data_IF_681594503118
#
_entry.id   IF_681594503118
#
_cell.length_a   1.000
_cell.length_b   1.000
_cell.length_c   1.000
_cell.angle_alpha   90.00
_cell.angle_beta   90.00
_cell.angle_gamma   90.00
#
_symmetry.space_group_name_H-M   'P 1'
#
loop_
_entity.id
_entity.type
_entity.pdbx_description
1 polymer ?
#
# COMPACT_ATOMS: atom_id res chain seq x y z
N UNK A 1 28.71 2.51 -2.54
CA UNK A 1 28.06 3.33 -1.43
C UNK A 1 27.07 4.38 -1.78
N UNK A 2 25.78 4.22 -1.95
CA UNK A 2 24.94 5.16 -1.89
C UNK A 2 24.34 5.99 -0.58
N UNK A 3 23.29 6.01 -0.03
CA UNK A 3 23.26 6.98 1.33
C UNK A 3 23.81 6.25 2.79
N UNK A 4 23.43 6.70 3.72
CA UNK A 4 23.77 6.45 5.10
C UNK A 4 22.56 5.50 5.62
N UNK A 5 22.29 4.30 5.02
CA UNK A 5 21.39 3.47 5.81
C UNK A 5 21.74 2.52 6.82
N UNK A 6 23.06 2.42 7.11
CA UNK A 6 23.82 1.57 8.53
C UNK A 6 24.12 1.71 9.48
N UNK A 7 22.15 1.90 10.23
CA UNK A 7 22.14 2.02 11.61
C UNK A 7 22.43 0.88 12.42
N UNK A 8 23.67 0.95 12.73
CA UNK A 8 24.60 0.24 13.96
C UNK A 8 24.14 -0.48 15.28
N UNK A 9 23.21 0.68 15.64
CA UNK A 9 22.29 -0.19 16.67
C UNK A 9 21.04 -0.33 15.90
N UNK A 10 20.39 -1.07 15.37
CA UNK A 10 19.40 -1.22 14.80
C UNK A 10 18.24 -1.84 15.79
N UNK A 11 18.32 -2.43 16.52
CA UNK A 11 17.40 -3.71 17.64
C UNK A 11 16.81 -2.26 18.30
N UNK A 12 17.93 -2.08 19.76
CA UNK A 12 17.48 -1.13 20.33
C UNK A 12 17.00 0.46 19.78
N UNK A 13 17.07 1.00 18.79
CA UNK A 13 16.79 1.73 18.24
C UNK A 13 15.46 1.55 17.68
N UNK A 14 14.98 0.66 17.15
CA UNK A 14 13.61 0.34 16.44
C UNK A 14 12.84 -0.12 17.67
N UNK A 15 13.41 -0.41 18.42
CA UNK A 15 12.36 -0.60 19.96
C UNK A 15 11.89 0.80 20.49
N UNK A 16 12.47 2.07 20.40
CA UNK A 16 12.02 3.44 21.07
C UNK A 16 11.35 4.23 19.23
N UNK A 17 12.03 3.65 18.23
CA UNK A 17 11.07 4.73 16.90
C UNK A 17 9.64 4.37 16.81
N UNK A 18 9.89 2.55 17.39
CA UNK A 18 8.89 2.30 16.64
C UNK A 18 7.56 1.62 17.94
N UNK A 19 7.99 2.17 19.06
CA UNK A 19 7.39 2.01 20.38
C UNK A 19 6.87 0.61 20.48
N UNK A 20 8.26 -0.62 20.58
CA UNK A 20 7.83 -1.61 20.58
C UNK A 20 7.80 -1.91 21.99
N UNK A 21 8.03 -1.46 23.02
CA UNK A 21 8.22 -1.23 24.34
C UNK A 21 6.85 -1.09 24.61
N UNK A 22 5.71 -1.01 23.85
CA UNK A 22 4.77 -0.50 24.21
C UNK A 22 3.72 -1.74 23.39
N UNK A 23 3.84 -1.86 22.49
CA UNK A 23 3.10 -2.79 21.31
C UNK A 23 3.83 -3.06 20.09
N UNK A 24 4.07 -4.20 20.23
CA UNK A 24 4.61 -5.18 19.31
C UNK A 24 4.65 -5.35 17.61
N UNK A 25 3.24 -4.85 17.33
CA UNK A 25 2.84 -4.70 16.20
C UNK A 25 2.65 -2.97 15.83
N UNK A 26 3.46 -2.98 14.39
CA UNK A 26 3.76 -1.13 13.87
C UNK A 26 3.24 -1.50 12.30
N UNK A 27 2.91 -0.25 11.78
CA UNK A 27 2.60 -0.19 10.60
C UNK A 27 3.83 0.64 9.83
N UNK A 28 4.32 -0.03 8.97
CA UNK A 28 5.31 0.37 8.28
C UNK A 28 5.31 0.06 7.05
N UNK A 29 5.61 1.39 5.40
CA UNK A 29 4.60 1.16 4.66
C UNK A 29 5.99 1.62 3.58
N UNK A 30 6.13 0.57 2.62
CA UNK A 30 6.50 1.42 0.96
C UNK A 30 6.38 2.16 0.45
N UNK A 31 7.24 3.44 0.86
CA UNK A 31 6.96 4.63 0.36
C UNK A 31 6.61 4.94 -1.08
N UNK A 32 7.41 3.75 -1.90
CA UNK A 32 7.31 3.81 -3.44
C UNK A 32 6.06 3.85 -3.92
N UNK A 33 5.35 2.69 -3.46
CA UNK A 33 3.93 1.88 -3.70
C UNK A 33 2.92 3.37 -3.35
N UNK A 34 3.26 3.57 -2.05
CA UNK A 34 2.25 4.21 -1.85
C UNK A 34 1.96 5.64 -2.25
N UNK A 35 2.73 6.42 -2.74
CA UNK A 35 3.10 7.61 -3.43
C UNK A 35 2.93 7.39 -4.52
N UNK A 36 3.41 6.48 -5.43
CA UNK A 36 2.35 6.19 -6.82
C UNK A 36 1.40 5.97 -6.46
N UNK A 37 0.19 5.16 -5.64
CA UNK A 37 -1.10 5.12 -5.58
C UNK A 37 -1.36 6.42 -5.50
N UNK A 38 -0.93 7.22 -4.14
CA UNK A 38 -2.11 8.21 -3.87
C UNK A 38 -1.41 9.98 -4.42
N UNK A 39 -1.06 9.32 -5.10
CA UNK A 39 -0.23 10.43 -6.08
C UNK A 39 -0.79 10.97 -7.44
N UNK A 40 -1.55 9.43 -8.01
CA UNK A 40 -2.36 9.45 -9.22
C UNK A 40 -1.12 9.11 -10.13
N UNK A 41 0.23 9.15 -9.77
CA UNK A 41 0.95 8.64 -10.70
C UNK A 41 0.55 7.33 -11.88
N UNK A 42 -0.28 6.22 -11.41
CA UNK A 42 -0.44 5.38 -12.23
C UNK A 42 -2.01 5.88 -13.39
N UNK A 43 -2.54 7.07 -12.69
CA UNK A 43 -3.29 7.04 -14.03
C UNK A 43 -2.46 7.49 -15.48
N UNK A 44 -1.01 7.89 -15.23
CA UNK A 44 -0.43 8.40 -16.36
C UNK A 44 0.93 7.58 -17.34
N UNK A 45 0.24 5.79 -16.28
CA UNK A 45 1.00 4.83 -17.08
C UNK A 45 0.05 4.12 -17.81
N UNK A 46 1.33 3.55 -18.65
CA UNK A 46 0.27 2.49 -19.39
C UNK A 46 0.53 1.18 -19.08
N UNK A 47 0.02 -0.09 -20.29
CA UNK A 47 0.06 -1.07 -19.90
C UNK A 47 1.73 -1.51 -19.91
N UNK A 48 2.01 -2.43 -19.34
CA UNK A 48 3.34 -3.34 -18.71
C UNK A 48 4.42 -3.66 -19.67
N UNK A 49 3.89 -4.00 -21.15
CA UNK A 49 4.43 -4.42 -22.23
C UNK A 49 4.65 -3.00 -23.34
N UNK A 50 4.28 -1.86 -23.03
CA UNK A 50 4.36 -0.79 -24.06
C UNK A 50 5.59 -0.19 -23.42
N UNK A 51 6.12 -0.34 -22.30
CA UNK A 51 7.21 -0.03 -21.83
C UNK A 51 8.59 -1.63 -21.63
N UNK A 52 8.19 -3.04 -20.89
CA UNK A 52 9.24 -3.69 -20.31
C UNK A 52 9.23 -4.93 -22.06
N UNK A 53 10.19 -5.14 -21.88
CA UNK A 53 10.25 -6.30 -22.76
C UNK A 53 9.80 -7.64 -21.75
N UNK A 54 8.89 -8.02 -21.93
CA UNK A 54 7.94 -9.60 -21.61
C UNK A 54 8.50 -10.59 -22.37
N UNK A 55 8.72 -11.69 -21.54
CA UNK A 55 8.74 -13.13 -21.87
C UNK A 55 7.56 -13.65 -22.58
N UNK A 56 7.19 -13.73 -24.21
CA UNK A 56 6.37 -14.33 -24.77
C UNK A 56 5.55 -16.20 -24.41
N UNK A 57 4.73 -15.81 -23.57
CA UNK A 57 4.69 -17.44 -22.86
C UNK A 57 5.51 -17.84 -21.69
N UNK A 58 5.89 -16.46 -20.64
CA UNK A 58 6.39 -16.80 -18.87
C UNK A 58 5.41 -17.36 -18.38
N UNK A 59 5.22 -17.87 -17.35
CA UNK A 59 4.21 -18.46 -16.42
C UNK A 59 3.03 -17.53 -15.60
N UNK A 60 1.80 -17.91 -16.52
CA UNK A 60 0.75 -16.87 -16.67
C UNK A 60 0.49 -16.38 -18.24
N UNK A 61 1.16 -16.51 -18.63
CA UNK A 61 0.89 -15.77 -20.22
C UNK A 61 0.23 -17.00 -20.89
N UNK A 62 -0.90 -16.71 -21.60
CA UNK A 62 -1.85 -17.93 -22.05
C UNK A 62 -2.47 -18.84 -20.69
N UNK A 63 -1.83 -18.77 -20.17
CA UNK A 63 -2.44 -19.99 -18.86
C UNK A 63 -4.03 -19.92 -18.58
N UNK A 64 -4.44 -20.75 -18.83
CA UNK A 64 -6.07 -20.97 -17.82
C UNK A 64 -5.89 -21.32 -16.71
N UNK A 65 -4.65 -21.29 -15.80
CA UNK A 65 -5.17 -21.23 -14.59
C UNK A 65 -5.17 -20.15 -13.65
N UNK A 66 -6.18 -20.56 -12.44
CA UNK A 66 -6.54 -19.02 -11.81
C UNK A 66 -5.29 -18.20 -11.53
N UNK A 67 -4.95 -16.96 -11.92
CA UNK A 67 -3.64 -16.60 -11.60
C UNK A 67 -3.32 -14.83 -12.31
N UNK A 68 -2.81 -14.05 -11.80
CA UNK A 68 -2.37 -13.01 -11.98
C UNK A 68 -1.65 -12.97 -13.05
N UNK A 69 -1.63 -12.44 -14.25
CA UNK A 69 -0.62 -12.85 -15.46
C UNK A 69 -0.17 -11.14 -15.67
N UNK A 70 1.21 -11.14 -14.93
CA UNK A 70 1.65 -9.68 -14.82
C UNK A 70 2.54 -9.36 -15.82
N UNK A 71 2.18 -10.29 -17.07
CA UNK A 71 3.00 -9.97 -18.32
C UNK A 71 1.82 -8.66 -19.02
N UNK A 72 0.64 -8.89 -18.40
CA UNK A 72 -0.56 -7.78 -18.78
C UNK A 72 -1.31 -7.09 -18.00
N UNK A 73 -1.81 -5.86 -18.27
CA UNK A 73 -2.28 -5.27 -17.15
C UNK A 73 -1.79 -4.28 -16.90
N UNK A 74 -2.18 -3.45 -15.64
CA UNK A 74 -1.75 -1.89 -15.03
C UNK A 74 -0.63 -2.31 -13.73
N UNK A 75 0.40 -1.67 -13.78
CA UNK A 75 1.41 -1.58 -12.34
C UNK A 75 0.23 -1.67 -11.26
N UNK A 76 -0.60 -0.62 -11.12
CA UNK A 76 -1.61 -0.64 -9.90
C UNK A 76 -2.48 -2.11 -9.74
N UNK A 77 -2.98 -2.86 -11.08
CA UNK A 77 -3.26 -3.71 -10.11
C UNK A 77 -2.81 -4.98 -9.77
N UNK A 78 -1.41 -4.92 -9.93
CA UNK A 78 -0.34 -5.55 -9.23
C UNK A 78 -0.33 -5.87 -7.74
N UNK A 79 -0.04 -4.29 -7.48
CA UNK A 79 0.13 -3.53 -6.24
C UNK A 79 -1.21 -3.77 -5.65
N UNK A 80 -2.66 -3.72 -6.31
CA UNK A 80 -3.73 -4.33 -5.02
C UNK A 80 -3.36 -5.41 -4.76
N UNK A 81 -2.91 -6.56 -5.97
CA UNK A 81 -3.03 -8.33 -5.47
C UNK A 81 -1.92 -8.47 -4.97
N UNK A 82 -0.30 -7.87 -4.90
CA UNK A 82 0.40 -7.91 -3.89
C UNK A 82 -0.05 -7.57 -2.37
N UNK A 83 -0.90 -6.09 -1.79
CA UNK A 83 -1.73 -6.23 -0.80
C UNK A 83 -2.66 -6.88 -0.83
N UNK A 84 -3.19 -7.51 -1.08
CA UNK A 84 -3.96 -8.77 -0.77
C UNK A 84 -4.17 -9.90 -0.49
N UNK A 85 -2.49 -10.47 -1.15
CA UNK A 85 -1.92 -11.38 -0.72
C UNK A 85 -0.87 -11.31 0.58
N UNK A 86 -0.93 -10.45 1.03
CA UNK A 86 0.05 -9.87 2.27
C UNK A 86 1.53 -9.69 1.67
N UNK A 87 2.07 -9.46 0.32
CA UNK A 87 3.25 -9.39 0.09
C UNK A 87 3.70 -8.29 0.21
N UNK A 88 2.90 -7.38 0.42
CA UNK A 88 3.29 -5.94 0.45
C UNK A 88 2.17 -5.18 1.53
N UNK A 89 2.54 -3.96 2.68
CA UNK A 89 1.63 -3.51 3.41
C UNK A 89 1.23 -2.15 2.62
N UNK A 90 -0.11 -1.96 2.45
CA UNK A 90 -0.75 -0.42 2.15
C UNK A 90 -1.39 -0.19 3.21
N UNK A 91 -1.74 1.31 3.49
CA UNK A 91 -2.27 2.37 4.84
C UNK A 91 -2.98 3.49 4.30
N UNK A 92 -4.10 3.86 4.37
CA UNK A 92 -5.11 3.50 5.17
C UNK A 92 -4.99 1.72 4.79
N UNK A 93 -5.62 1.19 5.62
CA UNK A 93 -5.63 -0.66 5.13
C UNK A 93 -6.83 -1.19 4.48
N UNK A 94 -7.67 -0.46 4.99
CA UNK A 94 -9.01 -0.49 4.41
C UNK A 94 -9.99 0.79 3.69
N UNK A 95 -11.40 0.36 3.53
CA UNK A 95 -12.30 1.40 3.09
C UNK A 95 -13.19 1.93 4.59
N UNK A 96 -12.76 1.80 5.21
CA UNK A 96 -13.17 2.22 6.99
C UNK A 96 -12.10 2.23 7.69
N UNK A 97 -12.19 2.44 8.56
CA UNK A 97 -10.95 3.01 9.94
C UNK A 97 -11.08 0.88 10.41
N UNK A 98 -9.95 0.82 11.06
CA UNK A 98 -9.28 -0.62 11.75
C UNK A 98 -10.44 -0.61 12.88
N UNK A 99 -10.10 0.58 13.82
CA UNK A 99 -10.75 0.51 15.32
C UNK A 99 -12.27 0.01 14.88
N UNK A 100 -12.93 0.67 13.82
CA UNK A 100 -14.84 0.44 13.98
C UNK A 100 -14.64 -0.43 13.28
N UNK A 101 -13.85 -1.44 12.66
CA UNK A 101 -14.05 -3.09 12.10
C UNK A 101 -13.94 -3.72 13.48
N UNK A 102 -13.08 -3.64 14.27
CA UNK A 102 -12.96 -4.21 15.66
C UNK A 102 -14.34 -4.08 16.63
N UNK A 103 -14.44 -2.52 16.45
CA UNK A 103 -15.70 -2.09 17.53
C UNK A 103 -17.07 -3.00 17.18
N UNK A 104 -17.82 -3.11 15.40
CA UNK A 104 -18.48 -4.09 14.99
C UNK A 104 -18.16 -5.51 15.35
N UNK A 105 -16.87 -5.62 15.35
CA UNK A 105 -16.84 -6.96 15.92
C UNK A 105 -17.11 -7.68 17.61
N UNK A 106 -16.89 -6.48 18.05
CA UNK A 106 -17.43 -6.21 19.54
C UNK A 106 -18.76 -6.33 19.98
N UNK A 107 -19.18 -5.22 19.33
CA UNK A 107 -20.98 -5.32 19.30
C UNK A 107 -21.69 -6.69 18.55
N UNK A 108 -20.96 -7.21 17.52
CA UNK A 108 -21.77 -8.65 17.32
C UNK A 108 -21.34 -10.21 18.37
N UNK A 109 -20.46 -9.97 19.11
CA UNK A 109 -20.27 -10.96 20.03
C UNK A 109 -19.21 -11.74 19.17
N UNK A 110 -18.42 -11.59 17.61
CA UNK A 110 -17.25 -12.08 17.33
C UNK A 110 -15.80 -11.71 17.42
N UNK A 111 -15.15 -12.85 17.30
CA UNK A 111 -14.04 -12.79 16.61
C UNK A 111 -13.57 -11.66 15.65
N UNK A 112 -12.93 -10.58 15.87
CA UNK A 112 -12.05 -9.31 15.17
C UNK A 112 -11.39 -9.95 14.36
N UNK A 113 -10.55 -10.84 14.09
CA UNK A 113 -9.86 -11.47 12.73
C UNK A 113 -11.10 -12.09 11.67
N UNK A 114 -11.75 -13.07 12.32
CA UNK A 114 -12.96 -13.93 11.41
C UNK A 114 -13.62 -12.78 11.12
N UNK A 115 -14.29 -12.17 11.90
CA UNK A 115 -14.77 -10.85 11.22
C UNK A 115 -14.54 -10.11 10.15
N UNK A 116 -12.96 -9.58 10.58
CA UNK A 116 -12.33 -9.04 9.29
C UNK A 116 -12.23 -9.90 7.83
N UNK A 117 -11.64 -11.10 8.32
CA UNK A 117 -11.50 -12.40 6.70
C UNK A 117 -13.37 -12.61 6.04
N UNK A 118 -14.07 -12.94 7.40
CA UNK A 118 -15.72 -12.81 6.31
C UNK A 118 -16.22 -11.02 5.31
N UNK A 119 -15.69 -10.41 6.39
CA UNK A 119 -16.56 -8.91 5.42
C UNK A 119 -14.83 -8.49 4.66
N UNK A 120 -13.91 -9.41 3.76
CA UNK A 120 -13.04 -9.17 2.96
C UNK A 120 -13.81 -10.36 2.11
N UNK A 121 -13.85 -11.29 2.58
CA UNK A 121 -14.44 -12.11 1.67
C UNK A 121 -15.72 -11.92 1.02
N UNK A 122 -16.67 -11.56 1.64
CA UNK A 122 -18.31 -10.78 1.32
C UNK A 122 -18.01 -9.41 0.25
N UNK A 123 -16.73 -9.12 0.84
CA UNK A 123 -16.56 -7.43 -0.07
C UNK A 123 -17.32 -6.45 0.17
N UNK A 124 -18.26 -6.58 2.21
CA UNK A 124 -18.00 -5.73 2.92
C UNK A 124 -16.92 -4.99 3.61
N UNK A 125 -16.11 -5.10 3.46
CA UNK A 125 -15.09 -4.35 3.43
C UNK A 125 -14.38 -4.59 2.59
N UNK A 126 -13.50 -3.90 1.92
CA UNK A 126 -12.33 -3.55 1.11
C UNK A 126 -11.00 -3.35 1.14
N UNK A 127 -9.69 -3.31 0.84
CA UNK A 127 -8.88 -3.01 0.87
C UNK A 127 -8.87 -1.58 0.02
N UNK A 128 -8.55 -0.35 0.81
CA UNK A 128 -8.38 0.69 0.57
C UNK A 128 -7.93 0.96 -1.19
N UNK A 129 -6.76 0.26 -1.28
CA UNK A 129 -5.81 0.41 -2.39
C UNK A 129 -6.90 -0.20 -3.61
N UNK A 130 -7.84 -0.80 -3.27
CA UNK A 130 -8.91 -0.99 -4.84
C UNK A 130 -9.67 0.19 -5.14
N UNK A 131 -8.96 1.18 -4.35
CA UNK A 131 -10.17 2.74 -4.60
C UNK A 131 -9.62 3.85 -3.97
N UNK A 132 -8.16 3.91 -4.13
CA UNK A 132 -7.20 5.22 -3.39
C UNK A 132 -8.09 6.34 -3.45
N UNK A 133 -8.65 6.96 -4.31
CA UNK A 133 -9.30 8.16 -4.77
C UNK A 133 -10.42 8.43 -3.66
N UNK A 134 -11.16 7.31 -3.28
CA UNK A 134 -12.27 7.47 -2.28
C UNK A 134 -11.76 8.38 -1.26
N UNK A 135 -12.57 9.11 -0.80
CA UNK A 135 -12.75 10.07 -0.02
C UNK A 135 -11.93 9.06 1.48
N UNK A 136 -12.76 8.48 1.59
CA UNK A 136 -12.23 7.68 3.18
C UNK A 136 -11.05 6.77 2.69
N UNK A 137 -9.95 6.62 1.43
CA UNK A 137 -8.93 5.85 1.25
C UNK A 137 -7.65 6.43 0.98
N UNK A 138 -7.70 8.09 1.08
CA UNK A 138 -6.49 9.09 0.99
C UNK A 138 -5.80 9.28 2.11
N UNK A 139 -4.55 9.61 2.40
CA UNK A 139 -4.35 10.21 3.88
C UNK A 139 -4.52 11.52 3.63
N UNK A 140 -5.00 11.87 5.24
CA UNK A 140 -5.61 13.33 5.25
C UNK A 140 -4.13 14.03 6.01
N UNK A 141 -3.01 13.42 6.71
CA UNK A 141 -1.97 13.79 7.75
C UNK A 141 -0.67 13.47 6.83
N UNK A 142 0.27 14.30 6.63
CA UNK A 142 1.86 13.88 6.37
C UNK A 142 2.48 14.32 7.28
N UNK A 143 3.49 14.14 7.79
CA UNK A 143 4.10 14.87 8.29
C UNK A 143 6.01 14.38 7.84
N UNK A 144 6.53 15.87 7.46
CA UNK A 144 7.94 15.92 6.79
C UNK A 144 8.63 16.71 8.21
N UNK A 145 9.74 15.76 8.17
CA UNK A 145 10.78 15.95 9.02
C UNK A 145 12.19 15.61 8.51
N UNK A 146 13.34 15.93 9.38
CA UNK A 146 14.65 15.65 8.51
C UNK A 146 15.15 15.36 6.94
N UNK A 147 13.91 15.75 6.06
CA UNK A 147 13.63 15.28 4.86
C UNK A 147 13.28 16.20 4.34
N UNK A 148 13.49 16.83 2.92
CA UNK A 148 13.05 18.25 1.83
C UNK A 148 11.99 17.36 1.09
N UNK A 149 11.52 16.29 1.32
CA UNK A 149 10.42 15.64 0.29
C UNK A 149 9.89 16.19 -0.87
N UNK A 150 9.24 17.25 -1.34
CA UNK A 150 8.68 17.71 -1.93
C UNK A 150 9.70 18.14 -3.08
N UNK A 151 10.87 19.06 -3.06
CA UNK A 151 11.57 19.27 -3.31
C UNK A 151 12.95 18.66 -4.16
N UNK A 152 13.14 17.46 -3.36
CA UNK A 152 14.22 16.37 -3.45
C UNK A 152 13.91 14.80 -3.97
N UNK A 153 13.17 14.55 -3.38
CA UNK A 153 12.95 12.84 -3.08
C UNK A 153 11.72 12.35 -3.76
N UNK A 154 11.32 13.62 -3.69
CA UNK A 154 9.48 13.70 -4.36
C UNK A 154 9.59 12.80 -6.07
N UNK A 155 9.34 11.95 -6.64
CA UNK A 155 9.67 11.91 -8.02
C UNK A 155 8.20 12.38 -8.55
N UNK A 156 8.08 12.65 -9.72
CA UNK A 156 6.88 13.12 -10.57
C UNK A 156 6.29 14.18 -9.16
N UNK A 157 7.41 15.59 -9.42
CA UNK A 157 6.91 16.51 -8.10
C UNK A 157 5.11 17.33 -8.69
N UNK A 158 5.16 17.28 -9.86
CA UNK A 158 3.92 18.15 -10.26
C UNK A 158 2.48 17.35 -10.06
N UNK A 159 2.49 15.94 -9.42
CA UNK A 159 1.78 14.58 -9.22
C UNK A 159 1.89 15.07 -7.65
N UNK A 160 2.92 15.28 -6.91
CA UNK A 160 2.44 15.69 -5.59
C UNK A 160 2.13 16.90 -5.48
N UNK A 161 2.32 18.15 -5.92
CA UNK A 161 1.71 19.36 -6.50
C UNK A 161 -0.13 19.18 -6.72
N UNK A 162 -0.57 18.42 -7.41
CA UNK A 162 -1.72 18.43 -7.80
C UNK A 162 -2.60 17.64 -6.93
N UNK A 163 -1.99 16.41 -6.61
CA UNK A 163 -2.77 15.39 -5.44
C UNK A 163 -2.88 15.23 -4.42
N UNK A 164 -1.43 15.75 -3.60
CA UNK A 164 -1.80 15.97 -2.06
C UNK A 164 -1.76 17.28 -2.10
N UNK A 165 -1.69 18.38 -2.62
CA UNK A 165 -1.79 19.93 -2.14
C UNK A 165 -2.62 20.86 -3.27
N UNK A 166 -3.06 20.23 -4.10
CA UNK A 166 -3.98 21.37 -5.06
C UNK A 166 -4.42 21.76 -6.38
#
# INVERSE_FOLDING_TARGET
>A
YVGQEKLAPGESWSAIAFARDWMPAIRLQNAPSWHYMHTDQWRYEREFREYHAMPNGGPGAGSQEPGLDISHGHTADVQVEAVRNGWLPFYPQFDRSSIEVVRDAKAAGVDPVKHAVDQLKSRKLRFSVEDPDAPENWPRVWFIWRGNALMSSAKGHEFFLKHYLG
#
